data_IF_113605944098
#
_entry.id   IF_113605944098
#
_cell.length_a   1.000
_cell.length_b   1.000
_cell.length_c   1.000
_cell.angle_alpha   90.00
_cell.angle_beta   90.00
_cell.angle_gamma   90.00
#
_symmetry.space_group_name_H-M   'P 1'
#
loop_
_entity.id
_entity.type
_entity.pdbx_description
1 polymer ?
#
# COMPACT_ATOMS: atom_id res chain seq x y z
N UNK A 1 7.89 22.77 -21.66
CA UNK A 1 8.21 21.96 -21.09
C UNK A 1 7.37 21.01 -20.58
N UNK A 2 7.54 19.86 -20.71
CA UNK A 2 6.35 18.82 -19.99
C UNK A 2 6.12 19.44 -17.89
N UNK A 3 5.09 19.04 -17.60
CA UNK A 3 5.05 18.99 -15.97
C UNK A 3 5.66 18.06 -15.32
N UNK A 4 6.34 18.31 -14.61
CA UNK A 4 7.32 17.12 -14.08
C UNK A 4 6.32 16.16 -13.45
N UNK A 5 5.19 16.55 -12.93
CA UNK A 5 4.24 15.42 -11.77
C UNK A 5 3.62 14.51 -12.53
N UNK A 6 3.11 15.03 -13.92
CA UNK A 6 2.69 14.59 -15.11
C UNK A 6 3.21 13.74 -15.49
N UNK A 7 4.79 14.05 -15.47
CA UNK A 7 5.54 12.88 -16.48
C UNK A 7 5.90 12.08 -15.59
N UNK A 8 5.56 12.33 -14.03
CA UNK A 8 6.10 10.98 -13.23
C UNK A 8 5.06 9.93 -12.46
N UNK A 9 3.58 10.68 -13.16
CA UNK A 9 2.31 9.64 -12.90
C UNK A 9 2.38 8.97 -14.00
N UNK A 10 2.91 9.41 -15.69
CA UNK A 10 2.79 8.25 -16.31
C UNK A 10 3.64 7.11 -16.26
N UNK A 11 4.81 7.81 -15.96
CA UNK A 11 5.84 6.47 -15.28
C UNK A 11 5.63 5.55 -14.46
N UNK A 12 4.88 5.86 -13.42
CA UNK A 12 4.12 5.44 -12.80
C UNK A 12 3.23 4.48 -12.88
N UNK A 13 2.43 4.83 -13.88
CA UNK A 13 1.41 4.14 -14.36
C UNK A 13 2.71 2.69 -14.98
N UNK A 14 3.06 3.00 -16.12
CA UNK A 14 4.15 2.11 -16.54
C UNK A 14 5.09 0.98 -15.88
N UNK A 15 5.35 1.04 -14.48
CA UNK A 15 6.14 0.75 -13.63
C UNK A 15 4.95 -0.34 -12.79
N UNK A 16 3.87 0.14 -12.35
CA UNK A 16 3.00 -0.70 -11.79
C UNK A 16 2.45 -1.55 -12.73
N UNK A 17 1.82 -1.33 -13.86
CA UNK A 17 1.96 -2.76 -15.13
C UNK A 17 3.14 -3.39 -15.35
N UNK A 18 4.07 -2.97 -15.31
CA UNK A 18 5.29 -4.20 -15.28
C UNK A 18 5.07 -4.79 -14.45
N UNK A 19 5.46 -4.32 -13.13
CA UNK A 19 4.97 -5.01 -11.81
C UNK A 19 4.50 -6.01 -11.71
N UNK A 20 2.89 -5.59 -12.34
CA UNK A 20 2.35 -6.79 -12.61
C UNK A 20 2.29 -8.48 -13.01
N UNK A 21 3.63 -7.87 -14.15
CA UNK A 21 3.83 -9.56 -14.95
C UNK A 21 5.12 -9.48 -14.50
N UNK A 22 6.13 -8.67 -13.22
CA UNK A 22 7.35 -9.07 -13.12
C UNK A 22 7.59 -10.14 -11.83
N UNK A 23 7.67 -11.55 -11.90
CA UNK A 23 7.93 -12.76 -11.61
C UNK A 23 8.57 -12.76 -10.50
N UNK A 24 9.39 -12.20 -10.61
CA UNK A 24 10.76 -11.94 -9.14
C UNK A 24 10.20 -11.48 -8.41
N UNK A 25 9.55 -10.15 -8.67
CA UNK A 25 9.04 -9.15 -7.62
C UNK A 25 7.93 -9.67 -6.74
N UNK A 26 6.82 -10.41 -7.70
CA UNK A 26 5.84 -11.77 -7.22
C UNK A 26 6.03 -12.43 -6.14
N UNK A 27 7.23 -13.28 -6.70
CA UNK A 27 7.92 -13.70 -5.66
C UNK A 27 8.34 -13.57 -4.52
N UNK A 28 9.29 -12.35 -4.45
CA UNK A 28 9.87 -11.97 -3.08
C UNK A 28 8.21 -11.47 -2.17
N UNK A 29 7.99 -10.65 -3.06
CA UNK A 29 6.05 -10.52 -2.20
C UNK A 29 5.55 -11.51 -1.52
N UNK A 30 5.33 -12.50 -2.18
CA UNK A 30 5.17 -13.91 -1.39
C UNK A 30 5.56 -13.73 -0.16
N UNK A 31 7.03 -14.20 -0.22
CA UNK A 31 7.99 -15.04 0.55
C UNK A 31 7.70 -13.93 1.62
N UNK A 32 7.93 -12.42 1.51
CA UNK A 32 7.55 -11.53 2.21
C UNK A 32 6.63 -11.50 3.26
N UNK A 33 4.98 -11.91 2.62
CA UNK A 33 3.94 -11.81 3.36
C UNK A 33 4.06 -12.94 4.39
N UNK A 34 4.52 -13.98 3.97
CA UNK A 34 4.76 -15.23 4.30
C UNK A 34 5.97 -15.42 5.68
N UNK A 35 6.82 -14.92 5.72
CA UNK A 35 7.71 -15.02 6.81
C UNK A 35 7.46 -13.86 7.94
N UNK A 36 6.84 -12.32 7.27
CA UNK A 36 6.66 -11.07 8.02
C UNK A 36 5.36 -11.68 9.03
N UNK A 37 4.12 -12.05 8.42
CA UNK A 37 3.09 -12.48 8.78
C UNK A 37 3.57 -13.39 10.44
N UNK A 38 4.39 -14.65 10.17
CA UNK A 38 4.66 -15.49 10.79
C UNK A 38 5.66 -14.76 12.06
N UNK A 39 6.30 -13.82 12.19
CA UNK A 39 6.67 -12.77 12.92
C UNK A 39 6.15 -11.79 13.57
N UNK A 40 5.27 -11.03 13.16
CA UNK A 40 4.28 -10.47 13.69
C UNK A 40 4.62 -8.84 13.05
N UNK A 41 5.53 -9.01 12.07
CA UNK A 41 6.33 -7.56 11.64
C UNK A 41 4.94 -6.35 11.50
N UNK A 42 3.55 -7.00 10.92
CA UNK A 42 2.84 -5.68 11.04
C UNK A 42 2.19 -5.32 12.26
N UNK A 43 2.53 -6.07 13.39
CA UNK A 43 2.07 -5.59 14.87
C UNK A 43 3.28 -4.66 15.54
N UNK A 44 3.94 -4.28 14.98
CA UNK A 44 5.54 -2.78 15.26
C UNK A 44 4.70 -1.95 15.09
N UNK A 45 3.68 -1.48 14.35
CA UNK A 45 3.31 -0.15 13.57
C UNK A 45 2.32 0.42 14.24
N UNK A 46 2.10 1.79 14.34
CA UNK A 46 1.18 2.23 14.92
C UNK A 46 0.55 3.51 14.21
N UNK A 47 -1.23 3.76 13.48
CA UNK A 47 -1.54 4.73 12.47
C UNK A 47 -2.01 6.02 14.12
N UNK A 48 -1.62 7.00 13.87
CA UNK A 48 -2.24 8.25 14.64
C UNK A 48 -1.99 7.87 16.12
N UNK A 49 -0.83 7.02 16.44
CA UNK A 49 -0.48 6.24 17.95
C UNK A 49 -1.51 5.43 18.72
N UNK A 50 -2.10 4.95 17.58
CA UNK A 50 -3.38 3.18 17.75
C UNK A 50 -2.57 2.36 17.15
N UNK A 51 -1.91 1.41 18.03
CA UNK A 51 -1.57 -0.32 17.39
C UNK A 51 -2.13 -0.30 16.13
N UNK A 52 -1.76 -1.03 15.15
CA UNK A 52 -2.49 -1.47 13.98
C UNK A 52 -1.98 -3.09 13.84
N UNK A 53 -3.02 -4.13 13.02
CA UNK A 53 -2.86 -5.48 12.47
C UNK A 53 -2.18 -5.45 11.09
N UNK A 54 -2.99 -4.10 10.24
CA UNK A 54 -2.72 -3.65 8.73
C UNK A 54 -1.23 -3.64 8.51
N UNK A 55 -0.78 -3.82 7.25
CA UNK A 55 0.36 -3.72 6.95
C UNK A 55 0.58 -2.16 6.91
N UNK A 56 2.06 -1.33 6.94
CA UNK A 56 1.91 -0.30 6.83
C UNK A 56 1.47 0.35 5.21
N UNK A 57 1.72 -0.91 4.38
CA UNK A 57 1.16 0.13 2.52
C UNK A 57 -0.39 -0.03 3.24
N UNK A 58 -0.98 -0.90 3.55
CA UNK A 58 -2.64 -0.91 3.87
C UNK A 58 -2.94 0.84 4.05
N UNK A 59 -2.38 1.08 5.14
CA UNK A 59 -2.35 2.17 5.49
C UNK A 59 -1.80 3.53 4.77
N UNK A 60 -1.20 3.28 3.75
CA UNK A 60 -0.97 4.41 2.94
C UNK A 60 -2.11 4.21 1.98
N UNK A 61 -1.96 3.31 1.38
CA UNK A 61 -3.99 2.82 0.38
C UNK A 61 -4.67 3.60 1.12
N UNK A 62 -5.14 3.49 2.64
CA UNK A 62 -6.39 4.32 3.06
C UNK A 62 -6.28 5.58 2.92
N UNK A 63 -4.83 6.17 3.29
CA UNK A 63 -5.00 6.93 3.05
C UNK A 63 -4.85 8.41 1.92
N UNK A 64 -4.19 7.71 0.69
CA UNK A 64 -4.87 7.98 -0.60
C UNK A 64 -5.97 7.70 -1.04
N UNK A 65 -6.51 6.99 -0.67
CA UNK A 65 -8.29 6.60 -1.01
C UNK A 65 -9.47 7.95 -0.26
N UNK A 66 -8.86 7.77 1.20
CA UNK A 66 -9.62 9.05 1.95
C UNK A 66 -9.11 10.58 1.28
N UNK A 67 -8.01 10.53 0.80
CA UNK A 67 -7.44 11.88 0.17
C UNK A 67 -8.15 12.13 -1.02
N UNK A 68 -8.63 11.14 -1.79
CA UNK A 68 -8.89 11.19 -3.35
C UNK A 68 -10.67 11.79 -2.92
N UNK A 69 -10.91 10.58 -2.63
CA UNK A 69 -12.43 10.19 -2.17
C UNK A 69 -13.21 11.66 -1.53
N UNK A 70 -12.64 11.96 -0.52
CA UNK A 70 -12.98 12.53 0.56
C UNK A 70 -14.64 12.27 1.44
N UNK A 71 -14.86 10.94 1.99
CA UNK A 71 -15.88 10.33 2.37
C UNK A 71 -16.53 11.24 3.82
N UNK A 72 -17.69 11.42 3.85
CA UNK A 72 -18.36 11.97 5.02
C UNK A 72 -17.88 10.91 5.52
N UNK A 73 -17.85 9.77 5.82
CA UNK A 73 -18.32 8.24 6.36
C UNK A 73 -17.61 7.03 5.62
N UNK A 74 -16.61 7.13 6.90
CA UNK A 74 -15.75 5.22 6.71
C UNK A 74 -16.43 4.31 8.02
N UNK A 75 -17.06 3.55 7.35
CA UNK A 75 -17.59 1.66 7.78
C UNK A 75 -16.34 1.08 8.02
N UNK A 76 -15.98 0.47 9.31
CA UNK A 76 -14.94 -0.88 9.02
C UNK A 76 -15.75 -1.52 9.94
N UNK A 77 -15.58 -2.85 9.77
CA UNK A 77 -16.48 -3.73 9.98
C UNK A 77 -15.89 -4.83 11.03
N UNK A 78 -14.59 -4.54 11.18
CA UNK A 78 -13.24 -5.46 11.76
C UNK A 78 -13.62 -6.90 11.20
N UNK A 79 -12.88 -7.49 11.48
CA UNK A 79 -12.74 -8.79 11.14
C UNK A 79 -13.52 -10.02 12.56
#
# INVERSE_FOLDING_TARGET
MSDPISEFIEERKQRIQSNGENKDLKDAAKVFNEVSHTAQYSYNFSWMGRPIIQYPQDMIAMQEIIWEVKPDLIIETGI
#
